data_IF_443907020439
#
_entry.id   IF_443907020439
#
_cell.length_a   1.000
_cell.length_b   1.000
_cell.length_c   1.000
_cell.angle_alpha   90.00
_cell.angle_beta   90.00
_cell.angle_gamma   90.00
#
_symmetry.space_group_name_H-M   'P 1'
#
loop_
_entity.id
_entity.type
_entity.pdbx_description
1 polymer ?
#
# COMPACT_ATOMS: atom_id res chain seq x y z
N UNK A 1 -53.53 44.22 52.86
CA UNK A 1 -53.94 42.81 52.50
C UNK A 1 -53.22 42.63 51.09
N UNK A 2 -52.68 41.67 51.06
CA UNK A 2 -52.04 40.75 49.73
C UNK A 2 -51.57 41.40 48.42
N UNK A 3 -49.98 41.57 48.16
CA UNK A 3 -49.09 40.89 48.03
C UNK A 3 -49.50 39.92 46.40
N UNK A 4 -48.94 39.68 45.56
CA UNK A 4 -48.10 38.56 44.63
C UNK A 4 -47.44 39.46 43.45
N UNK A 5 -46.43 38.63 43.54
CA UNK A 5 -45.15 39.08 42.30
C UNK A 5 -45.45 37.85 41.29
N UNK A 6 -45.22 38.00 39.78
CA UNK A 6 -44.51 36.98 39.10
C UNK A 6 -45.05 37.53 37.93
N UNK A 7 -44.53 37.01 36.43
CA UNK A 7 -43.24 36.54 36.05
C UNK A 7 -42.72 37.19 33.93
N UNK A 8 -41.90 37.53 33.44
CA UNK A 8 -40.93 36.47 33.56
C UNK A 8 -41.09 36.67 31.68
N UNK A 9 -39.87 36.87 30.90
CA UNK A 9 -39.62 36.04 29.38
C UNK A 9 -38.59 36.89 29.26
N UNK A 10 -36.88 36.53 30.10
CA UNK A 10 -36.15 37.12 29.15
C UNK A 10 -35.63 36.02 28.02
N UNK A 11 -35.82 36.22 26.83
CA UNK A 11 -35.52 35.34 25.58
C UNK A 11 -33.93 35.43 25.69
N UNK A 12 -34.03 33.40 25.07
CA UNK A 12 -32.56 33.01 25.26
C UNK A 12 -32.45 32.92 24.04
N UNK A 13 -31.06 33.77 23.58
CA UNK A 13 -30.30 33.21 22.15
C UNK A 13 -29.91 31.61 22.35
N UNK A 14 -30.64 31.02 21.34
CA UNK A 14 -30.08 29.83 20.94
C UNK A 14 -28.53 29.95 20.54
N UNK A 15 -27.42 29.38 21.14
CA UNK A 15 -26.48 29.53 20.31
C UNK A 15 -26.05 28.57 19.36
N UNK A 16 -26.28 27.86 18.32
CA UNK A 16 -25.53 26.86 17.60
C UNK A 16 -24.94 26.15 17.89
N UNK A 17 -24.27 25.57 18.11
CA UNK A 17 -22.84 24.93 18.51
C UNK A 17 -22.41 23.73 17.15
N UNK A 18 -21.59 24.48 16.28
CA UNK A 18 -21.19 23.35 15.70
C UNK A 18 -20.10 22.55 16.12
N UNK A 19 -20.62 21.50 15.76
CA UNK A 19 -20.34 19.70 16.10
C UNK A 19 -19.22 20.10 15.15
N UNK A 20 -17.80 19.91 15.56
CA UNK A 20 -17.14 19.65 14.92
C UNK A 20 -16.83 18.15 15.29
N UNK A 21 -17.71 16.92 14.15
CA UNK A 21 -17.43 15.48 14.41
C UNK A 21 -15.71 14.99 14.18
N UNK A 22 -15.30 14.43 14.64
CA UNK A 22 -13.79 13.72 14.92
C UNK A 22 -13.33 13.03 13.63
N UNK A 23 -12.49 13.61 12.61
CA UNK A 23 -12.39 12.95 11.26
C UNK A 23 -12.26 11.74 11.85
N UNK A 24 -12.87 10.78 11.79
CA UNK A 24 -12.28 8.97 11.37
C UNK A 24 -11.98 8.89 10.57
N UNK A 25 -10.86 8.77 10.80
CA UNK A 25 -8.90 7.99 9.83
C UNK A 25 -9.84 6.71 9.92
N UNK A 26 -10.45 7.00 8.48
CA UNK A 26 -10.50 4.92 8.25
C UNK A 26 -9.22 4.44 8.34
N UNK A 27 -8.97 3.20 9.15
CA UNK A 27 -7.97 2.47 9.27
C UNK A 27 -7.51 1.74 7.79
N UNK A 28 -6.56 1.93 6.58
CA UNK A 28 -6.23 1.91 5.48
C UNK A 28 -7.00 0.78 5.20
N UNK A 29 -8.13 0.96 4.45
CA UNK A 29 -8.75 -1.00 3.93
C UNK A 29 -7.69 -1.27 2.94
N UNK A 30 -7.33 -3.05 3.50
CA UNK A 30 -6.64 -3.44 2.26
C UNK A 30 -7.28 -3.74 1.58
N UNK A 31 -6.47 -3.18 0.28
CA UNK A 31 -7.39 -3.44 -1.12
C UNK A 31 -7.45 -4.73 -1.52
N UNK A 32 -8.68 -5.15 -1.92
CA UNK A 32 -9.15 -6.15 -2.55
C UNK A 32 -8.14 -6.75 -4.38
N UNK A 33 -7.37 -7.52 -3.71
CA UNK A 33 -6.59 -7.46 -5.12
C UNK A 33 -7.31 -9.04 -5.71
N UNK A 34 -7.89 -9.07 -5.84
CA UNK A 34 -8.41 -10.76 -5.92
C UNK A 34 -9.19 -10.29 -7.36
N UNK A 35 -10.01 -9.43 -7.35
CA UNK A 35 -10.68 -8.45 -8.35
C UNK A 35 -9.42 -8.34 -9.71
N UNK A 36 -8.02 -8.50 -9.73
CA UNK A 36 -7.45 -8.42 -10.74
C UNK A 36 -6.88 -9.25 -11.67
N UNK A 37 -6.98 -9.20 -12.52
CA UNK A 37 -6.14 -10.66 -13.68
C UNK A 37 -5.02 -11.03 -13.32
N UNK A 38 -4.76 -12.06 -12.78
CA UNK A 38 -3.36 -12.32 -12.71
C UNK A 38 -2.53 -12.37 -13.84
N UNK A 39 -1.12 -12.00 -14.47
CA UNK A 39 -0.82 -11.85 -15.25
C UNK A 39 0.52 -13.13 -15.45
N UNK A 40 1.07 -13.75 -16.41
CA UNK A 40 2.41 -14.61 -16.37
C UNK A 40 3.24 -13.79 -15.68
N UNK A 41 3.56 -14.40 -13.98
CA UNK A 41 4.68 -13.70 -13.53
C UNK A 41 6.54 -13.89 -14.30
N UNK A 42 6.74 -15.37 -15.12
CA UNK A 42 7.79 -15.25 -16.05
C UNK A 42 7.99 -13.84 -16.24
N UNK A 43 7.23 -13.23 -17.21
CA UNK A 43 7.11 -12.43 -18.29
C UNK A 43 7.84 -10.97 -17.76
N UNK A 44 7.66 -10.51 -16.46
CA UNK A 44 7.90 -9.46 -15.63
C UNK A 44 9.74 -9.66 -14.58
N UNK A 45 10.16 -11.35 -14.67
CA UNK A 45 10.89 -11.90 -13.86
C UNK A 45 12.28 -11.04 -14.38
N UNK A 46 13.33 -10.30 -13.46
CA UNK A 46 14.27 -9.92 -14.26
C UNK A 46 15.18 -10.49 -13.00
N UNK A 47 16.58 -11.35 -13.65
CA UNK A 47 17.31 -11.62 -12.85
C UNK A 47 18.56 -10.34 -12.49
N UNK A 48 18.63 -11.15 -11.09
CA UNK A 48 19.31 -10.03 -10.37
C UNK A 48 20.94 -10.51 -10.19
N UNK A 49 21.96 -10.32 -10.77
CA UNK A 49 22.91 -10.88 -11.25
C UNK A 49 23.84 -10.63 -9.83
N UNK A 50 23.60 -11.89 -9.38
CA UNK A 50 24.25 -11.69 -7.57
C UNK A 50 25.08 -13.01 -7.79
N UNK A 51 26.47 -12.53 -8.31
CA UNK A 51 27.37 -13.02 -7.54
C UNK A 51 27.59 -13.76 -6.24
N UNK A 52 27.63 -15.04 -6.10
CA UNK A 52 27.79 -15.36 -5.04
C UNK A 52 26.44 -15.80 -4.33
N UNK A 53 25.09 -15.78 -4.64
CA UNK A 53 23.82 -15.99 -3.79
C UNK A 53 23.26 -17.25 -4.97
N UNK A 54 23.72 -17.95 -5.94
CA UNK A 54 23.24 -18.94 -7.03
C UNK A 54 21.48 -18.70 -7.12
N UNK A 55 21.50 -17.72 -7.45
CA UNK A 55 19.53 -17.27 -7.33
C UNK A 55 19.00 -17.62 -6.49
N UNK A 56 19.22 -16.92 -5.41
CA UNK A 56 18.85 -17.15 -4.07
C UNK A 56 17.68 -15.36 -3.89
N UNK A 57 18.16 -14.71 -5.40
CA UNK A 57 17.80 -13.54 -5.16
C UNK A 57 17.00 -13.60 -6.79
N UNK A 58 15.50 -12.83 -6.70
CA UNK A 58 14.95 -12.99 -7.98
C UNK A 58 13.93 -11.86 -7.70
N UNK A 59 13.68 -11.24 -8.73
CA UNK A 59 12.93 -10.20 -8.71
C UNK A 59 11.45 -10.04 -9.74
N UNK A 60 10.74 -9.47 -9.37
CA UNK A 60 9.39 -8.70 -10.67
C UNK A 60 10.04 -7.29 -10.83
N UNK A 61 10.09 -6.80 -11.66
CA UNK A 61 10.24 -5.71 -11.88
C UNK A 61 9.19 -4.83 -13.48
N UNK A 62 8.23 -4.07 -12.52
CA UNK A 62 6.80 -3.63 -14.05
C UNK A 62 7.26 -1.97 -14.08
N UNK A 63 6.33 -1.03 -14.99
CA UNK A 63 6.02 0.29 -14.85
C UNK A 63 4.53 -0.22 -14.67
N UNK A 64 3.66 1.18 -14.40
CA UNK A 64 2.18 1.51 -13.92
C UNK A 64 1.63 1.92 -14.67
N UNK A 65 0.32 2.03 -15.23
CA UNK A 65 -0.19 3.16 -16.19
C UNK A 65 -0.08 4.30 -15.34
N UNK A 66 0.25 4.83 -14.08
CA UNK A 66 0.16 5.87 -12.94
C UNK A 66 1.38 6.24 -13.05
N UNK A 67 2.31 5.41 -13.64
CA UNK A 67 3.66 6.12 -14.50
C UNK A 67 5.06 5.93 -13.15
N UNK A 68 4.82 5.41 -11.71
CA UNK A 68 5.53 4.25 -11.24
C UNK A 68 6.15 3.18 -11.95
N UNK A 69 7.80 3.34 -11.58
CA UNK A 69 8.42 1.76 -11.22
C UNK A 69 8.17 0.85 -10.60
N UNK A 70 7.86 -0.14 -9.84
CA UNK A 70 7.83 -1.13 -9.21
C UNK A 70 8.58 -2.57 -9.51
N UNK A 71 8.86 -2.84 -8.23
CA UNK A 71 9.58 -4.38 -7.97
C UNK A 71 9.09 -4.91 -6.89
N UNK A 72 9.00 -6.07 -6.48
CA UNK A 72 8.82 -6.85 -5.86
C UNK A 72 10.14 -8.03 -6.03
N UNK A 73 11.03 -7.79 -5.08
CA UNK A 73 12.50 -8.18 -5.04
C UNK A 73 12.27 -9.76 -3.61
N UNK A 74 12.55 -10.91 -3.28
CA UNK A 74 12.36 -11.84 -2.86
C UNK A 74 14.07 -12.20 -2.70
N UNK A 75 14.76 -12.42 -1.24
CA UNK A 75 15.90 -13.12 -1.31
C UNK A 75 15.81 -14.09 0.10
N UNK A 76 15.66 -15.59 -0.63
CA UNK A 76 15.16 -16.88 0.31
C UNK A 76 16.56 -16.79 1.24
N UNK A 77 17.57 -16.51 0.87
CA UNK A 77 18.89 -16.64 1.55
C UNK A 77 19.01 -15.67 2.96
N UNK A 78 18.87 -14.59 2.69
CA UNK A 78 18.90 -13.32 3.32
C UNK A 78 17.50 -13.45 4.79
N UNK A 79 16.41 -13.99 4.18
CA UNK A 79 15.48 -14.05 4.81
C UNK A 79 14.33 -12.76 4.79
N UNK A 80 14.53 -11.77 3.12
CA UNK A 80 14.17 -10.50 3.57
C UNK A 80 13.01 -10.88 2.03
N UNK A 81 12.43 -9.67 2.45
CA UNK A 81 11.83 -9.47 1.08
C UNK A 81 11.26 -7.88 1.10
N UNK A 82 11.37 -7.58 -0.36
CA UNK A 82 10.60 -6.10 -0.49
C UNK A 82 9.58 -5.48 -1.51
N UNK A 83 8.75 -4.54 -1.30
CA UNK A 83 7.77 -4.65 -2.41
C UNK A 83 8.18 -2.98 -2.74
N UNK A 84 8.68 -2.12 -3.75
CA UNK A 84 9.14 -1.04 -3.97
C UNK A 84 8.33 -0.19 -5.01
N UNK A 85 7.66 0.78 -4.94
CA UNK A 85 7.08 1.57 -5.84
C UNK A 85 7.79 2.70 -6.07
N UNK A 86 8.88 3.27 -7.39
CA UNK A 86 9.41 5.09 -7.02
C UNK A 86 8.81 5.43 -8.67
N UNK A 87 8.83 6.83 -8.43
CA UNK A 87 8.23 7.70 -9.17
C UNK A 87 7.54 8.35 -8.40
N UNK A 88 6.33 9.46 -9.19
CA UNK A 88 5.66 10.14 -8.74
C UNK A 88 4.29 9.60 -7.72
N UNK A 89 4.38 9.48 -6.33
CA UNK A 89 3.68 8.84 -5.13
C UNK A 89 2.75 10.05 -4.84
N UNK A 90 1.26 10.48 -5.18
CA UNK A 90 0.12 10.96 -5.17
C UNK A 90 -0.19 11.38 -3.75
N UNK A 91 -0.54 12.37 -3.48
CA UNK A 91 -0.68 12.83 -1.66
C UNK A 91 0.58 13.01 -0.65
N UNK A 92 2.13 12.82 -1.58
CA UNK A 92 3.09 12.95 -0.93
C UNK A 92 4.10 13.64 -1.46
N UNK A 93 4.95 14.10 -0.39
CA UNK A 93 6.45 14.87 -1.15
C UNK A 93 7.22 14.20 -1.57
N UNK A 94 7.20 12.72 -1.54
CA UNK A 94 7.81 11.67 -1.44
C UNK A 94 7.91 11.19 -3.20
N UNK A 95 9.51 10.41 -3.46
CA UNK A 95 9.33 9.89 -4.65
C UNK A 95 9.50 8.23 -4.94
N UNK A 96 8.90 7.71 -3.50
CA UNK A 96 9.74 6.12 -3.14
C UNK A 96 8.66 5.77 -1.95
N UNK A 97 8.33 4.45 -2.30
CA UNK A 97 7.65 3.49 -1.27
C UNK A 97 8.00 2.54 -1.20
N UNK A 98 8.43 1.61 -0.13
CA UNK A 98 8.73 0.05 0.52
C UNK A 98 8.03 -0.32 1.09
N UNK A 99 7.41 -1.35 1.35
CA UNK A 99 7.24 -2.20 2.70
C UNK A 99 7.50 -4.50 2.20
N UNK A 100 7.48 -4.76 3.39
CA UNK A 100 8.50 -5.98 3.59
C UNK A 100 7.20 -6.91 4.89
N UNK A 101 7.40 -8.33 4.90
CA UNK A 101 6.84 -8.92 5.74
C UNK A 101 6.54 -7.92 6.93
N UNK A 102 7.97 -8.25 7.51
CA UNK A 102 8.31 -7.38 8.60
C UNK A 102 8.21 -5.88 9.02
N UNK A 103 8.32 -5.09 8.06
CA UNK A 103 7.64 -3.82 8.47
C UNK A 103 6.20 -3.09 7.12
N UNK A 104 5.71 -2.53 7.98
CA UNK A 104 4.73 -2.06 7.13
C UNK A 104 4.84 -0.53 6.05
N UNK A 105 4.31 -0.59 5.42
CA UNK A 105 4.97 0.23 3.99
C UNK A 105 5.63 2.15 4.96
N UNK A 106 6.40 2.30 3.93
CA UNK A 106 7.10 3.57 4.31
C UNK A 106 7.65 4.50 3.12
N UNK A 107 6.94 5.38 3.05
CA UNK A 107 7.30 6.60 2.58
C UNK A 107 8.90 7.02 2.24
N UNK A 108 9.38 7.90 0.99
CA UNK A 108 11.08 7.71 1.21
C UNK A 108 11.69 8.71 -0.08
N UNK A 109 12.83 8.54 -0.01
CA UNK A 109 13.15 9.40 -1.39
C UNK A 109 14.39 8.36 -1.70
N UNK A 110 14.06 8.15 -3.34
CA UNK A 110 15.02 7.25 -4.23
C UNK A 110 15.70 8.20 -5.16
N UNK A 111 16.95 7.95 -5.41
CA UNK A 111 17.25 8.41 -6.78
C UNK A 111 17.12 7.13 -8.07
N UNK A 112 16.18 7.82 -8.35
CA UNK A 112 15.42 7.20 -9.73
C UNK A 112 16.34 6.64 -10.76
N UNK A 113 15.87 4.95 -10.65
CA UNK A 113 16.72 4.22 -11.62
C UNK A 113 15.93 4.04 -12.56
N UNK A 114 16.49 4.90 -14.11
CA UNK A 114 16.01 4.63 -14.86
C UNK A 114 15.37 3.50 -16.19
N UNK A 115 15.83 2.22 -14.89
CA UNK A 115 15.03 1.09 -16.02
C UNK A 115 13.36 1.11 -15.54
N UNK A 116 13.10 1.35 -16.60
CA UNK A 116 11.21 0.96 -16.92
C UNK A 116 11.01 -0.76 -17.26
N UNK A 117 10.77 -1.15 -16.15
CA UNK A 117 10.38 -2.85 -16.11
C UNK A 117 8.59 -2.84 -17.54
N UNK A 118 8.63 -3.63 -17.76
CA UNK A 118 7.55 -4.37 -18.86
C UNK A 118 6.03 -3.38 -18.22
N UNK A 119 5.59 -2.86 -18.95
CA UNK A 119 4.09 -2.26 -18.38
C UNK A 119 3.15 -3.19 -17.92
N UNK A 120 2.76 -3.16 -16.82
CA UNK A 120 1.44 -3.73 -16.45
C UNK A 120 0.05 -3.75 -16.41
N UNK A 121 -0.17 -4.19 -17.24
CA UNK A 121 -1.40 -3.77 -17.67
C UNK A 121 -2.70 -3.30 -16.89
N UNK A 122 -3.65 -1.98 -17.14
CA UNK A 122 -4.61 -1.84 -15.85
C UNK A 122 -5.17 -2.77 -16.27
N UNK A 123 -5.95 -3.29 -14.43
CA UNK A 123 -6.77 -4.04 -14.19
C UNK A 123 -6.01 -6.12 -14.26
N UNK A 124 -4.96 -5.41 -14.19
CA UNK A 124 -4.22 -6.66 -13.81
C UNK A 124 -3.38 -6.63 -12.40
N UNK A 125 -3.03 -7.96 -11.86
CA UNK A 125 -1.58 -8.27 -11.16
C UNK A 125 -0.73 -9.40 -11.50
N UNK A 126 0.54 -8.86 -10.38
CA UNK A 126 1.58 -10.06 -10.43
C UNK A 126 1.48 -9.87 -9.34
N UNK A 127 1.36 -11.20 -8.97
CA UNK A 127 1.95 -12.27 -7.87
C UNK A 127 2.93 -13.10 -7.65
N UNK A 128 4.11 -12.97 -7.03
CA UNK A 128 5.35 -13.37 -7.14
C UNK A 128 5.29 -13.84 -5.49
N UNK A 129 5.67 -15.10 -5.95
CA UNK A 129 5.98 -16.17 -4.54
C UNK A 129 7.56 -16.75 -4.81
N UNK A 130 8.01 -16.75 -3.19
CA UNK A 130 9.11 -17.70 -3.58
C UNK A 130 9.89 -18.22 -1.93
N UNK A 131 9.79 -19.37 -2.03
CA UNK A 131 9.77 -19.62 -0.72
C UNK A 131 8.60 -19.72 0.78
N UNK A 132 8.80 -19.00 1.65
CA UNK A 132 7.65 -18.83 2.17
C UNK A 132 6.98 -17.01 2.09
N UNK A 133 7.95 -16.21 1.01
CA UNK A 133 7.56 -14.81 1.07
C UNK A 133 6.62 -14.96 -0.76
N UNK A 134 5.51 -13.87 -0.10
CA UNK A 134 4.63 -13.32 -1.54
C UNK A 134 4.48 -11.90 -1.51
N UNK A 135 4.89 -11.26 -2.27
CA UNK A 135 4.33 -9.98 -3.01
C UNK A 135 3.08 -9.99 -3.75
N UNK A 136 2.24 -9.30 -3.75
CA UNK A 136 1.36 -8.97 -4.60
C UNK A 136 1.20 -7.58 -5.06
N UNK A 137 1.07 -7.35 -6.50
CA UNK A 137 1.33 -5.61 -6.82
C UNK A 137 -0.17 -5.90 -7.90
N UNK A 138 -0.95 -4.82 -7.54
CA UNK A 138 -1.80 -4.72 -8.83
C UNK A 138 -2.05 -3.27 -9.07
N UNK A 139 -2.04 -3.19 -10.81
CA UNK A 139 -2.18 -2.19 -11.01
C UNK A 139 -4.00 -1.77 -11.62
N UNK A 140 -3.91 -0.45 -11.45
CA UNK A 140 -5.11 0.45 -11.98
C UNK A 140 -4.34 1.41 -13.03
N UNK A 141 -5.83 2.35 -13.80
CA UNK A 141 -4.94 3.91 -14.53
C UNK A 141 -4.69 4.69 -13.65
N UNK A 142 -4.83 4.66 -12.62
CA UNK A 142 -4.62 5.89 -11.30
C UNK A 142 -4.26 5.68 -10.23
N UNK A 143 -3.61 3.89 -10.19
CA UNK A 143 -3.63 3.48 -8.77
C UNK A 143 -2.68 2.29 -9.14
N UNK A 144 -1.95 1.98 -7.81
CA UNK A 144 -1.10 1.30 -7.59
C UNK A 144 -0.59 0.61 -6.28
N UNK A 145 -1.57 -0.90 -6.48
CA UNK A 145 -1.42 -1.08 -4.75
C UNK A 145 -0.26 -2.62 -4.32
N UNK A 146 0.30 -2.80 -3.81
CA UNK A 146 1.39 -3.51 -3.05
C UNK A 146 0.87 -4.17 -1.97
N UNK A 147 0.43 -5.65 -1.72
CA UNK A 147 1.01 -6.18 -0.57
C UNK A 147 1.82 -7.53 -0.68
N UNK A 148 2.35 -7.21 1.13
CA UNK A 148 3.48 -8.48 0.95
C UNK A 148 3.20 -8.98 2.18
N UNK A 149 3.12 -10.53 2.29
CA UNK A 149 2.66 -11.28 3.09
C UNK A 149 3.18 -12.76 2.92
N UNK A 150 3.57 -13.80 3.82
CA UNK A 150 3.95 -14.90 4.26
C UNK A 150 3.13 -15.97 3.96
N UNK A 151 3.40 -17.25 3.19
CA UNK A 151 2.25 -18.32 3.01
C UNK A 151 2.30 -19.10 4.42
N UNK A 152 1.06 -19.22 4.77
CA UNK A 152 1.53 -20.07 6.12
C UNK A 152 1.51 -21.08 5.54
N UNK A 153 2.65 -21.68 7.00
CA UNK A 153 2.31 -23.42 7.18
C UNK A 153 1.10 -24.20 7.60
N UNK A 154 1.15 -25.52 6.68
CA UNK A 154 0.13 -25.91 7.72
C UNK A 154 0.04 -26.08 8.56
N UNK A 155 -1.37 -25.85 9.22
CA UNK A 155 -1.58 -25.80 10.76
C UNK A 155 -1.12 -24.48 11.30
N UNK A 156 -0.91 -23.56 10.67
CA UNK A 156 -0.92 -22.41 11.00
C UNK A 156 -1.41 -21.15 10.66
N UNK A 157 -1.89 -20.55 11.70
CA UNK A 157 -2.73 -18.93 11.47
C UNK A 157 -1.54 -18.20 10.80
N UNK A 158 -2.22 -17.40 9.85
CA UNK A 158 -1.10 -16.31 9.14
C UNK A 158 -0.95 -15.05 10.07
N UNK A 159 0.40 -15.08 11.12
CA UNK A 159 0.62 -14.69 12.16
C UNK A 159 0.90 -13.04 12.17
N UNK A 160 0.42 -12.55 11.06
CA UNK A 160 1.02 -10.82 10.87
C UNK A 160 -0.42 -10.92 9.89
N UNK A 161 -0.17 -9.26 10.35
CA UNK A 161 -1.03 -8.29 9.55
C UNK A 161 0.02 -7.84 8.16
N UNK A 162 -1.08 -8.30 7.06
CA UNK A 162 -0.41 -7.99 5.85
C UNK A 162 0.57 -6.58 6.02
N UNK A 163 1.32 -6.14 5.15
CA UNK A 163 2.33 -4.64 4.98
C UNK A 163 1.92 -4.47 3.31
N UNK A 164 2.00 -3.48 3.41
CA UNK A 164 1.82 -2.94 1.64
C UNK A 164 1.51 -1.01 1.82
N UNK A 165 0.71 -1.06 0.55
CA UNK A 165 0.64 0.25 0.23
C UNK A 165 -0.02 0.40 -0.99
N UNK A 166 -1.01 1.56 -1.08
CA UNK A 166 -1.44 1.86 -2.19
C UNK A 166 -1.52 3.30 -2.29
N UNK A 167 -1.23 3.51 -3.44
CA UNK A 167 -0.76 4.93 -4.26
C UNK A 167 -2.24 4.67 -5.03
N UNK A 168 -2.98 5.70 -4.63
CA UNK A 168 -3.88 6.36 -4.83
C UNK A 168 -3.90 7.54 -5.89
N UNK A 169 -5.20 8.14 -6.58
CA UNK A 169 -4.95 8.80 -7.78
C UNK A 169 -4.60 10.61 -6.83
N UNK A 170 -5.73 10.42 -5.76
CA UNK A 170 -5.26 11.88 -4.69
C UNK A 170 -4.19 11.82 -3.89
N UNK A 171 -4.32 10.52 -3.28
CA UNK A 171 -3.83 10.32 -2.05
C UNK A 171 -2.81 8.96 -1.81
N UNK A 172 -1.99 8.68 -1.20
CA UNK A 172 -0.99 7.41 -1.10
C UNK A 172 -1.01 6.93 0.09
N UNK A 173 -1.56 5.68 0.56
CA UNK A 173 -1.33 5.63 2.17
C UNK A 173 -0.44 3.66 2.18
N UNK A 174 -0.30 3.21 3.11
CA UNK A 174 0.51 2.20 4.07
C UNK A 174 0.07 1.73 5.00
N UNK A 175 0.35 0.29 5.39
CA UNK A 175 -0.36 0.00 6.06
C UNK A 175 0.63 -1.33 6.24
#
# INVERSE_FOLDING_TARGET
MVSARTVGCIGALAASGVSLAPSAFAEPQLPDLDRYTAVTTSDYTVAIPTSGYNGAVSSVQFSTPAGQNCSVVINVRGMWDNATCTGPIPGTSHNSVAASYLEAGKFSDSAFSAGQGKLLPAGSKVVFTRGVWTGTCAVDQVMTACVVDTVPRPGESTSGAPHGFVLGPDESSTF
#
